data_IF_149913037916
#
_entry.id   IF_149913037916
#
_cell.length_a   1.000
_cell.length_b   1.000
_cell.length_c   1.000
_cell.angle_alpha   90.00
_cell.angle_beta   90.00
_cell.angle_gamma   90.00
#
_symmetry.space_group_name_H-M   'P 1'
#
loop_
_entity.id
_entity.type
_entity.pdbx_description
1 polymer ?
#
# COMPACT_ATOMS: atom_id res chain seq x y z
N UNK A 1 70.31 13.11 -16.40
CA UNK A 1 69.73 12.67 -17.23
C UNK A 1 68.67 11.92 -15.97
N UNK A 2 67.82 13.18 -15.47
CA UNK A 2 66.98 13.12 -14.80
C UNK A 2 65.46 12.67 -15.05
N UNK A 3 65.15 11.35 -14.66
CA UNK A 3 63.61 10.57 -15.52
C UNK A 3 62.97 11.18 -14.04
N UNK A 4 61.62 11.98 -14.89
CA UNK A 4 60.75 12.26 -13.95
C UNK A 4 59.42 11.43 -14.27
N UNK A 5 59.28 10.85 -13.08
CA UNK A 5 57.94 9.95 -13.43
C UNK A 5 56.59 10.97 -12.48
N UNK A 6 55.63 10.32 -13.77
CA UNK A 6 54.46 11.76 -13.66
C UNK A 6 53.56 10.53 -12.75
N UNK A 7 53.09 10.73 -11.66
CA UNK A 7 51.91 10.08 -11.19
C UNK A 7 50.84 10.20 -11.32
N UNK A 8 49.80 9.43 -11.67
CA UNK A 8 48.61 9.59 -12.57
C UNK A 8 47.51 9.21 -11.51
N UNK A 9 47.31 10.16 -10.58
CA UNK A 9 46.10 10.31 -9.63
C UNK A 9 44.90 9.72 -10.51
N UNK A 10 44.27 8.61 -10.07
CA UNK A 10 42.98 8.03 -10.70
C UNK A 10 41.76 8.17 -9.46
N UNK A 11 41.12 9.50 -9.81
CA UNK A 11 39.83 10.06 -9.01
C UNK A 11 38.71 8.81 -9.53
N UNK A 12 38.52 8.25 -8.55
CA UNK A 12 37.38 7.21 -8.54
C UNK A 12 36.44 8.31 -7.74
N UNK A 13 35.45 8.76 -9.02
CA UNK A 13 34.08 9.25 -8.73
C UNK A 13 33.62 8.13 -8.55
N UNK A 14 33.19 8.29 -6.77
CA UNK A 14 31.89 7.84 -6.44
C UNK A 14 30.90 8.26 -7.21
N UNK A 15 30.26 7.15 -7.79
CA UNK A 15 28.85 6.99 -8.06
C UNK A 15 27.51 7.03 -6.96
N UNK A 16 27.34 8.43 -6.80
CA UNK A 16 26.23 8.03 -5.62
C UNK A 16 25.11 7.24 -6.14
N UNK A 17 25.01 6.38 -5.63
CA UNK A 17 23.60 5.57 -6.13
C UNK A 17 23.00 6.01 -5.71
N UNK A 18 21.66 6.82 -7.04
CA UNK A 18 20.26 6.60 -7.62
C UNK A 18 19.69 5.91 -6.59
N UNK A 19 18.87 6.59 -5.21
CA UNK A 19 18.25 5.86 -4.29
C UNK A 19 17.12 5.68 -4.94
N UNK A 20 17.10 3.84 -5.75
CA UNK A 20 15.89 3.29 -6.02
C UNK A 20 14.60 4.10 -5.39
N UNK A 21 13.70 5.12 -6.11
CA UNK A 21 12.56 5.32 -5.72
C UNK A 21 11.52 4.22 -5.81
N UNK A 22 11.36 2.99 -4.94
CA UNK A 22 10.60 2.35 -5.15
C UNK A 22 9.18 2.73 -5.69
N UNK A 23 8.65 3.38 -7.27
CA UNK A 23 7.44 3.57 -7.37
C UNK A 23 6.60 2.33 -7.36
N UNK A 24 5.66 2.91 -5.88
CA UNK A 24 4.10 2.51 -5.96
C UNK A 24 3.32 1.94 -6.88
N UNK A 25 3.04 0.81 -7.57
CA UNK A 25 1.85 0.39 -8.18
C UNK A 25 1.02 0.82 -7.80
N UNK A 26 0.41 1.76 -8.81
CA UNK A 26 -0.89 3.07 -8.23
C UNK A 26 -1.83 2.72 -9.98
N UNK A 27 -2.69 2.61 -9.55
CA UNK A 27 -4.01 3.62 -10.47
C UNK A 27 -4.56 4.76 -9.96
N UNK A 28 -4.87 5.82 -10.97
CA UNK A 28 -5.66 6.98 -10.43
C UNK A 28 -7.12 6.89 -10.70
N UNK A 29 -8.39 7.00 -10.19
CA UNK A 29 -9.30 6.97 -10.98
C UNK A 29 -10.20 7.94 -10.40
N UNK A 30 -11.27 8.97 -11.12
CA UNK A 30 -12.05 10.00 -10.15
C UNK A 30 -11.90 10.28 -9.13
N UNK A 31 -10.52 10.92 -9.25
CA UNK A 31 -9.32 11.63 -8.14
C UNK A 31 -9.36 10.69 -7.23
N UNK A 32 -9.64 9.11 -6.93
CA UNK A 32 -9.12 8.50 -6.35
C UNK A 32 -7.70 7.68 -6.54
N UNK A 33 -6.62 7.75 -5.52
CA UNK A 33 -5.64 6.85 -5.64
C UNK A 33 -6.07 5.72 -5.41
N UNK A 34 -5.87 4.38 -6.41
CA UNK A 34 -5.34 3.26 -5.04
C UNK A 34 -3.94 2.52 -5.69
N UNK A 35 -3.76 1.76 -4.76
CA UNK A 35 -2.38 1.29 -4.71
C UNK A 35 -2.59 -0.57 -4.85
N UNK A 36 -1.32 -0.97 -5.38
CA UNK A 36 -1.02 -2.68 -5.29
C UNK A 36 -0.27 -2.98 -4.42
N UNK A 37 0.37 -3.80 -3.60
CA UNK A 37 1.36 -4.39 -3.10
C UNK A 37 1.87 -5.73 -3.54
N UNK A 38 2.68 -5.99 -4.39
CA UNK A 38 3.56 -7.14 -5.12
C UNK A 38 3.03 -8.04 -4.38
N UNK A 39 3.19 -8.26 -3.17
CA UNK A 39 3.38 -9.54 -2.57
C UNK A 39 2.14 -9.62 -1.32
N UNK A 40 1.36 -9.05 -1.46
CA UNK A 40 -0.08 -9.38 -0.14
C UNK A 40 -0.15 -10.69 -0.33
N UNK A 41 -0.40 -11.42 0.79
CA UNK A 41 -0.71 -12.21 0.85
C UNK A 41 -2.62 -12.94 0.26
N UNK A 42 -3.03 -14.06 0.30
CA UNK A 42 -4.57 -13.84 0.37
C UNK A 42 -4.59 -14.75 -1.12
N UNK A 43 -5.91 -14.98 -1.86
CA UNK A 43 -6.22 -15.54 -2.90
C UNK A 43 -6.27 -14.57 -3.85
N UNK A 44 -5.83 -15.37 -5.33
CA UNK A 44 -5.72 -13.92 -6.18
C UNK A 44 -7.13 -14.19 -6.71
N UNK A 45 -7.47 -13.08 -7.02
CA UNK A 45 -8.94 -12.47 -7.99
C UNK A 45 -8.92 -13.91 -9.53
N UNK A 46 -9.99 -13.88 -9.55
CA UNK A 46 -10.46 -14.65 -10.68
C UNK A 46 -10.94 -14.26 -11.38
N UNK A 47 -11.82 -14.22 -12.85
CA UNK A 47 -12.79 -13.41 -13.65
C UNK A 47 -14.39 -13.95 -13.11
N UNK A 48 -14.67 -14.53 -12.22
CA UNK A 48 -15.48 -14.69 -11.49
C UNK A 48 -15.79 -13.11 -10.28
N UNK A 49 -14.86 -12.86 -10.00
CA UNK A 49 -14.36 -11.41 -8.97
C UNK A 49 -14.50 -10.42 -9.84
N UNK A 50 -14.68 -9.98 -11.18
CA UNK A 50 -14.81 -8.90 -11.94
C UNK A 50 -16.36 -8.42 -12.19
N UNK A 51 -16.71 -7.75 -11.36
CA UNK A 51 -17.66 -6.67 -11.79
C UNK A 51 -17.80 -5.70 -13.24
N UNK A 52 -18.92 -5.38 -13.56
CA UNK A 52 -18.93 -4.20 -14.89
C UNK A 52 -17.24 -3.52 -15.23
N UNK A 53 -17.18 -3.30 -16.26
CA UNK A 53 -16.29 -2.47 -16.85
C UNK A 53 -16.50 -1.07 -15.81
N UNK A 54 -15.26 -0.80 -15.13
CA UNK A 54 -15.12 0.18 -14.74
C UNK A 54 -15.04 1.79 -15.75
N UNK A 55 -13.56 1.85 -15.94
CA UNK A 55 -12.94 2.26 -16.62
C UNK A 55 -11.68 1.99 -17.57
N UNK A 56 -10.61 2.65 -18.52
CA UNK A 56 -9.84 2.23 -18.91
C UNK A 56 -8.64 3.17 -18.44
N UNK A 57 -7.44 2.45 -18.48
CA UNK A 57 -6.19 3.19 -18.91
C UNK A 57 -6.08 4.33 -19.91
N UNK A 58 -5.85 5.44 -19.62
CA UNK A 58 -5.74 6.79 -20.82
C UNK A 58 -4.26 6.78 -20.99
N UNK A 59 -3.12 6.87 -19.53
CA UNK A 59 -1.89 7.28 -19.72
C UNK A 59 -1.14 6.41 -18.57
N UNK A 60 0.11 5.91 -19.08
CA UNK A 60 0.85 5.25 -18.47
C UNK A 60 2.62 5.81 -17.75
N UNK A 61 2.70 6.17 -16.46
CA UNK A 61 4.14 6.85 -16.35
C UNK A 61 5.11 5.40 -16.93
N UNK A 62 4.58 4.39 -17.18
CA UNK A 62 5.99 3.50 -17.22
C UNK A 62 6.38 3.66 -18.69
N UNK A 63 5.07 3.72 -19.78
CA UNK A 63 5.06 3.78 -21.11
C UNK A 63 5.91 5.55 -21.90
N UNK A 64 5.82 6.44 -21.19
CA UNK A 64 5.66 7.72 -21.18
C UNK A 64 5.39 8.87 -20.08
N UNK A 65 6.64 8.68 -19.57
CA UNK A 65 7.19 9.80 -18.25
C UNK A 65 6.90 11.20 -18.25
N UNK A 66 6.83 11.74 -19.23
CA UNK A 66 6.68 13.26 -19.79
C UNK A 66 5.23 13.50 -19.96
N UNK A 67 4.76 12.37 -21.12
CA UNK A 67 3.31 12.57 -21.08
C UNK A 67 1.80 12.08 -19.96
N UNK A 68 2.38 11.52 -19.09
CA UNK A 68 1.66 11.21 -18.36
C UNK A 68 2.29 11.29 -16.75
N UNK A 69 1.53 12.98 -16.14
CA UNK A 69 2.35 13.37 -14.82
C UNK A 69 1.44 12.51 -13.64
N UNK A 70 2.43 12.38 -12.56
CA UNK A 70 1.34 11.93 -11.41
C UNK A 70 0.26 12.45 -10.74
N UNK A 71 -1.09 11.86 -10.59
CA UNK A 71 -1.89 11.74 -9.66
C UNK A 71 -3.13 12.62 -10.86
N UNK A 72 -2.99 12.35 -12.32
CA UNK A 72 -3.95 13.39 -13.52
C UNK A 72 -5.32 11.38 -13.40
N UNK A 73 -6.21 12.01 -13.64
CA UNK A 73 -7.29 10.97 -13.95
C UNK A 73 -6.80 9.76 -14.60
N UNK A 74 -7.38 8.73 -14.39
CA UNK A 74 -7.35 7.60 -15.82
C UNK A 74 -5.73 7.42 -15.94
N UNK A 75 -4.79 7.67 -14.96
CA UNK A 75 -3.64 7.47 -14.61
C UNK A 75 -2.78 5.56 -13.96
N UNK A 76 -1.83 5.62 -14.74
CA UNK A 76 -1.15 4.32 -14.06
C UNK A 76 -0.12 4.50 -13.65
N UNK A 77 0.81 4.01 -12.79
CA UNK A 77 1.77 3.69 -12.54
C UNK A 77 3.14 3.12 -13.71
N UNK A 78 2.37 1.51 -13.88
CA UNK A 78 2.92 0.43 -14.52
C UNK A 78 1.61 -0.01 -15.85
N UNK A 79 0.27 -0.22 -15.53
CA UNK A 79 -0.29 -0.65 -16.22
C UNK A 79 -0.30 0.60 -17.99
N UNK A 80 -0.59 -0.39 -18.65
CA UNK A 80 0.04 0.10 -20.07
C UNK A 80 -1.42 0.58 -20.37
N UNK A 81 -1.23 1.90 -21.16
CA UNK A 81 -2.58 2.55 -21.94
C UNK A 81 -3.64 1.89 -22.69
N UNK A 82 -4.89 1.95 -22.37
CA UNK A 82 -5.91 0.91 -22.57
C UNK A 82 -6.08 -0.26 -21.82
N UNK A 83 -5.29 -0.67 -20.71
CA UNK A 83 -5.87 -1.29 -19.58
C UNK A 83 -7.48 -1.36 -19.24
N UNK A 84 -7.75 -2.28 -19.07
CA UNK A 84 -9.56 -2.40 -19.04
C UNK A 84 -9.52 -2.38 -17.46
N UNK A 85 -10.12 -1.86 -16.61
CA UNK A 85 -10.30 -1.54 -15.13
C UNK A 85 -11.57 -2.07 -14.96
N UNK A 86 -11.82 -2.53 -13.96
CA UNK A 86 -13.29 -3.48 -14.02
C UNK A 86 -13.83 -3.00 -11.85
N UNK A 87 -14.79 -2.93 -11.26
CA UNK A 87 -15.10 -3.23 -10.60
C UNK A 87 -15.13 -4.36 -9.91
N UNK A 88 -14.46 -4.61 -8.20
CA UNK A 88 -14.86 -5.81 -7.65
C UNK A 88 -15.67 -6.11 -6.52
N UNK A 89 -16.60 -7.23 -7.88
CA UNK A 89 -18.08 -7.54 -7.17
C UNK A 89 -17.94 -7.57 -5.56
N UNK A 90 -19.18 -7.79 -4.93
CA UNK A 90 -18.98 -7.15 -3.77
C UNK A 90 -18.30 -6.06 -2.99
N UNK A 91 -17.25 -5.21 -3.26
CA UNK A 91 -16.83 -3.88 -3.35
C UNK A 91 -17.69 -2.95 -3.89
N UNK A 92 -17.69 -2.07 -3.01
CA UNK A 92 -17.49 -0.62 -4.01
C UNK A 92 -16.41 -0.03 -4.34
N UNK A 93 -16.26 0.60 -5.66
CA UNK A 93 -15.49 1.08 -6.51
C UNK A 93 -14.53 2.05 -6.23
N UNK A 94 -15.16 2.89 -5.17
CA UNK A 94 -14.03 4.12 -4.49
C UNK A 94 -13.29 3.07 -3.42
N UNK A 95 -13.31 1.68 -3.22
CA UNK A 95 -12.26 1.08 -2.27
C UNK A 95 -11.59 0.04 -2.99
N UNK A 96 -12.25 -0.42 -4.26
CA UNK A 96 -11.82 -1.46 -4.97
C UNK A 96 -11.66 -1.59 -6.37
N UNK A 97 -10.79 -1.97 -7.09
CA UNK A 97 -10.36 -1.78 -8.74
C UNK A 97 -9.91 -2.78 -8.83
N UNK A 98 -10.12 -3.69 -9.70
CA UNK A 98 -9.46 -5.17 -10.52
C UNK A 98 -9.00 -4.54 -12.01
N UNK A 99 -7.41 -4.61 -12.29
CA UNK A 99 -7.09 -4.58 -13.61
C UNK A 99 -6.82 -5.58 -14.79
N UNK A 100 -6.86 -5.85 -15.43
CA UNK A 100 -6.57 -6.90 -16.32
C UNK A 100 -5.86 -6.93 -17.62
N UNK A 101 -4.22 -7.52 -17.54
CA UNK A 101 -3.18 -7.41 -18.13
C UNK A 101 -2.67 -8.80 -18.56
N UNK A 102 -2.25 -8.78 -19.53
CA UNK A 102 -1.57 -10.25 -19.92
C UNK A 102 -2.24 -11.32 -18.82
N UNK A 103 -3.56 -11.55 -19.04
CA UNK A 103 -4.10 -12.42 -18.30
C UNK A 103 -3.94 -12.64 -17.15
N UNK A 104 -3.70 -11.28 -16.70
CA UNK A 104 -3.24 -11.62 -14.91
C UNK A 104 -4.63 -10.78 -14.68
N UNK A 105 -4.79 -10.99 -13.42
CA UNK A 105 -6.22 -9.59 -12.94
C UNK A 105 -5.14 -8.86 -11.62
N UNK A 106 -4.49 -7.90 -11.32
CA UNK A 106 -4.59 -7.01 -10.37
C UNK A 106 -5.27 -6.49 -9.51
N UNK A 107 -5.26 -6.79 -8.06
CA UNK A 107 -6.02 -6.02 -7.34
C UNK A 107 -5.68 -4.57 -7.12
N UNK A 108 -6.39 -3.26 -6.62
CA UNK A 108 -6.11 -2.17 -6.68
C UNK A 108 -6.76 -1.66 -5.21
N UNK A 109 -6.76 -1.27 -4.62
CA UNK A 109 -6.98 -0.70 -3.45
C UNK A 109 -6.80 0.65 -2.92
N UNK A 110 -7.97 1.50 -2.46
CA UNK A 110 -8.02 3.00 -2.40
C UNK A 110 -6.92 2.83 -1.44
N UNK A 111 -6.19 4.10 -1.21
CA UNK A 111 -5.47 4.55 -0.30
C UNK A 111 -5.48 5.88 0.25
N UNK A 112 -5.82 6.79 -1.12
CA UNK A 112 -6.28 8.21 -1.29
C UNK A 112 -7.47 8.49 -1.60
N UNK A 113 -8.51 8.74 -0.81
CA UNK A 113 -9.60 9.39 -1.35
C UNK A 113 -10.00 11.06 -0.60
N UNK A 114 -9.61 12.06 -1.76
CA UNK A 114 -10.08 13.26 -1.05
C UNK A 114 -10.87 13.90 -0.95
N UNK A 115 -12.18 13.00 -1.02
CA UNK A 115 -13.88 13.04 -0.45
C UNK A 115 -14.03 12.33 1.07
N UNK A 116 -13.28 11.19 1.37
CA UNK A 116 -13.30 10.64 2.77
C UNK A 116 -13.01 11.48 3.91
N UNK A 117 -13.67 11.16 4.66
CA UNK A 117 -13.41 11.71 6.19
C UNK A 117 -13.00 11.10 7.07
N UNK A 118 -14.08 9.81 7.16
CA UNK A 118 -13.51 8.39 8.04
C UNK A 118 -13.07 7.33 7.27
N UNK A 119 -12.29 6.60 8.11
CA UNK A 119 -11.22 5.60 7.28
C UNK A 119 -12.94 4.43 6.41
N UNK A 120 -13.80 4.25 7.30
CA UNK A 120 -14.92 3.40 6.40
C UNK A 120 -15.30 4.58 4.77
N UNK A 121 -15.16 5.61 4.68
CA UNK A 121 -15.41 5.97 3.47
C UNK A 121 -14.01 5.94 2.46
N UNK A 122 -12.96 5.24 3.00
CA UNK A 122 -11.54 4.90 2.49
C UNK A 122 -11.59 3.39 2.45
N UNK A 123 -12.57 2.39 3.57
CA UNK A 123 -12.01 1.07 3.44
C UNK A 123 -13.49 0.29 3.92
N UNK A 124 -13.97 -0.67 3.08
CA UNK A 124 -15.10 -1.22 3.30
C UNK A 124 -14.91 -2.65 3.84
N UNK A 125 -14.44 -2.79 5.08
CA UNK A 125 -13.37 -3.42 5.88
C UNK A 125 -14.86 -3.59 6.90
N UNK A 126 -15.60 -3.02 7.43
CA UNK A 126 -16.49 -3.74 8.69
C UNK A 126 -17.07 -4.79 8.29
N UNK A 127 -17.30 -5.42 9.14
CA UNK A 127 -17.70 -6.93 9.12
C UNK A 127 -17.43 -7.41 8.31
N UNK A 128 -16.37 -7.52 7.63
CA UNK A 128 -15.78 -8.52 6.32
C UNK A 128 -14.43 -9.07 7.09
N UNK A 129 -13.47 -8.36 7.74
CA UNK A 129 -12.16 -8.54 8.55
C UNK A 129 -12.41 -9.96 9.32
N UNK A 130 -11.62 -10.99 9.11
CA UNK A 130 -11.79 -12.35 9.74
C UNK A 130 -10.42 -12.57 10.77
N UNK A 131 -9.84 -12.24 10.50
CA UNK A 131 -7.97 -11.86 10.58
C UNK A 131 -7.28 -10.74 10.76
N UNK A 132 -6.33 -10.31 11.42
CA UNK A 132 -5.39 -9.45 11.16
C UNK A 132 -4.05 -10.05 12.03
N UNK A 133 -2.98 -9.79 10.72
CA UNK A 133 -1.64 -10.07 10.82
C UNK A 133 -0.72 -8.79 11.02
N UNK A 134 0.17 -8.93 11.94
CA UNK A 134 1.21 -7.30 12.26
C UNK A 134 2.45 -8.16 12.50
N UNK A 135 3.15 -7.18 11.75
CA UNK A 135 4.55 -7.40 11.97
C UNK A 135 5.23 -5.90 12.12
N UNK A 136 6.58 -5.93 12.73
CA UNK A 136 7.25 -4.97 12.60
C UNK A 136 8.03 -4.45 11.06
N UNK A 137 8.14 -3.22 10.56
CA UNK A 137 8.73 -2.78 9.37
C UNK A 137 7.60 -3.32 7.84
N UNK A 138 8.32 -3.28 6.90
CA UNK A 138 7.67 -3.71 5.67
C UNK A 138 7.93 -4.81 4.52
N UNK A 139 7.61 -5.64 4.43
CA UNK A 139 7.85 -6.44 3.46
C UNK A 139 8.41 -5.89 2.45
N UNK A 140 9.59 -5.96 1.31
CA UNK A 140 10.29 -7.75 2.17
C UNK A 140 10.98 -7.30 3.23
N UNK A 141 11.16 -6.43 3.44
CA UNK A 141 12.40 -6.01 4.26
C UNK A 141 12.38 -7.24 5.71
N UNK A 142 11.39 -7.95 5.81
CA UNK A 142 10.89 -8.34 7.08
C UNK A 142 10.91 -10.05 6.92
N UNK A 143 11.22 -10.35 5.85
CA UNK A 143 11.09 -11.84 4.97
C UNK A 143 11.62 -13.01 5.92
N UNK A 144 12.56 -12.48 6.98
CA UNK A 144 12.82 -13.53 8.18
C UNK A 144 12.12 -13.46 9.46
N UNK A 145 10.95 -12.60 9.46
CA UNK A 145 9.64 -12.51 10.67
C UNK A 145 8.74 -13.60 10.29
N UNK A 146 8.35 -14.20 11.34
CA UNK A 146 6.82 -14.57 11.20
C UNK A 146 5.51 -13.27 11.54
N UNK A 147 4.90 -12.96 10.75
CA UNK A 147 4.04 -12.04 11.39
C UNK A 147 3.35 -12.53 12.35
N UNK A 148 2.80 -11.60 13.16
CA UNK A 148 2.15 -11.92 14.30
C UNK A 148 0.53 -12.22 14.19
N UNK A 149 -0.18 -12.95 15.14
CA UNK A 149 -1.83 -13.13 14.56
C UNK A 149 -1.85 -12.24 15.38
N UNK A 150 -3.19 -11.26 15.45
CA UNK A 150 -4.54 -10.57 16.27
C UNK A 150 -5.63 -12.17 16.48
N UNK A 151 -4.98 -12.90 17.36
CA UNK A 151 -5.81 -14.21 17.89
C UNK A 151 -7.30 -13.98 18.90
N UNK A 152 -7.26 -12.79 19.50
CA UNK A 152 -8.94 -12.01 20.10
C UNK A 152 -9.64 -11.46 18.83
N UNK A 153 -10.93 -12.32 18.78
CA UNK A 153 -11.84 -11.52 17.89
C UNK A 153 -12.29 -10.71 17.90
N UNK A 154 -12.42 -10.42 19.59
CA UNK A 154 -12.57 -8.98 20.17
C UNK A 154 -12.20 -7.63 19.75
N UNK A 155 -10.40 -8.21 19.74
CA UNK A 155 -9.23 -7.27 19.18
C UNK A 155 -9.97 -6.91 17.81
N UNK A 156 -9.58 -8.00 17.07
CA UNK A 156 -9.73 -7.40 15.61
C UNK A 156 -11.38 -6.72 15.27
N UNK A 157 -12.06 -7.20 15.79
CA UNK A 157 -13.20 -5.98 15.77
C UNK A 157 -13.20 -4.54 16.42
N UNK A 158 -12.28 -4.05 17.22
CA UNK A 158 -12.40 -3.41 17.91
C UNK A 158 -11.04 -2.54 17.06
N UNK A 159 -10.09 -2.70 16.74
CA UNK A 159 -9.06 -2.62 15.70
C UNK A 159 -9.81 -2.19 14.29
N UNK A 160 -10.36 -2.68 13.82
CA UNK A 160 -11.68 -2.55 12.83
C UNK A 160 -11.89 -1.53 12.67
N UNK A 161 -12.69 -1.40 13.86
CA UNK A 161 -13.92 0.20 14.08
C UNK A 161 -12.91 1.32 14.59
N UNK A 162 -12.12 1.12 14.95
CA UNK A 162 -10.97 1.89 15.38
C UNK A 162 -10.33 2.76 14.13
N UNK A 163 -10.14 2.20 12.76
CA UNK A 163 -9.92 2.09 11.39
C UNK A 163 -11.05 2.98 10.70
N UNK A 164 -12.33 2.38 10.90
CA UNK A 164 -13.21 3.24 10.09
C UNK A 164 -13.93 3.98 10.87
N UNK A 165 -13.91 4.45 11.77
CA UNK A 165 -14.22 5.75 12.78
C UNK A 165 -13.39 6.60 12.79
N UNK A 166 -11.80 6.06 12.51
CA UNK A 166 -10.63 7.29 12.20
C UNK A 166 -10.77 8.46 10.97
N UNK A 167 -10.08 9.32 11.63
CA UNK A 167 -10.74 10.87 10.92
C UNK A 167 -9.62 10.50 9.67
N UNK A 168 -10.25 10.57 8.54
CA UNK A 168 -8.97 10.91 7.01
C UNK A 168 -8.73 12.37 7.45
N UNK A 169 -7.12 12.47 7.12
CA UNK A 169 -6.74 13.94 7.12
C UNK A 169 -5.27 13.31 5.85
N UNK A 170 -5.13 14.53 5.27
CA UNK A 170 -3.96 15.13 4.49
C UNK A 170 -3.01 13.79 5.14
N UNK A 171 -2.21 12.66 4.13
CA UNK A 171 -1.25 11.96 4.73
C UNK A 171 -0.10 12.92 5.44
N UNK A 172 0.77 12.51 6.23
CA UNK A 172 1.70 13.13 6.77
C UNK A 172 2.99 12.24 5.98
N UNK A 173 3.97 13.41 5.64
CA UNK A 173 5.26 12.89 4.85
C UNK A 173 6.13 11.42 6.14
N UNK A 174 6.39 10.76 6.14
CA UNK A 174 7.09 9.76 7.18
C UNK A 174 8.56 9.59 6.83
N UNK A 175 9.67 9.71 7.79
CA UNK A 175 10.75 9.30 8.11
C UNK A 175 11.11 8.02 7.59
N UNK A 176 12.15 7.46 6.54
CA UNK A 176 12.21 5.61 6.24
C UNK A 176 12.72 5.63 7.31
N UNK A 177 13.37 6.37 8.42
CA UNK A 177 13.65 5.81 9.49
C UNK A 177 12.70 5.10 10.83
N UNK A 178 11.43 5.80 10.22
CA UNK A 178 10.27 6.13 11.28
C UNK A 178 10.02 4.68 11.70
N UNK A 179 10.07 3.97 13.31
CA UNK A 179 8.91 2.94 13.32
C UNK A 179 7.50 2.40 12.43
N UNK A 180 7.31 1.33 11.39
CA UNK A 180 6.42 0.83 11.22
C UNK A 180 5.79 -0.26 11.63
N UNK A 181 4.58 -0.19 11.29
CA UNK A 181 3.59 -1.80 11.75
C UNK A 181 3.20 -2.23 10.25
N UNK A 182 3.59 -3.21 9.54
CA UNK A 182 2.51 -3.86 8.65
C UNK A 182 1.46 -4.87 9.07
N UNK A 183 0.27 -4.25 8.56
CA UNK A 183 -0.97 -4.85 8.76
C UNK A 183 -1.40 -5.41 7.91
N UNK A 184 -2.04 -7.09 8.03
CA UNK A 184 -2.25 -7.84 6.89
C UNK A 184 -3.83 -8.01 6.93
N UNK A 185 -5.28 -7.36 6.74
CA UNK A 185 -6.00 -7.30 7.18
C UNK A 185 -6.68 -8.58 5.99
N UNK A 186 -7.22 -9.75 6.67
CA UNK A 186 -7.49 -10.72 6.37
C UNK A 186 -9.12 -11.16 5.95
N UNK A 187 -10.15 -10.62 4.80
CA UNK A 187 -11.17 -10.21 4.22
C UNK A 187 -11.77 -11.64 4.47
N UNK A 188 -13.11 -11.67 4.59
CA UNK A 188 -14.15 -13.20 4.59
C UNK A 188 -13.79 -13.57 3.08
N UNK A 189 -13.80 -13.01 1.61
CA UNK A 189 -13.72 -13.55 0.58
C UNK A 189 -12.21 -13.89 0.48
N UNK A 190 -11.33 -14.34 1.25
CA UNK A 190 -10.21 -15.06 1.24
C UNK A 190 -8.82 -13.64 0.43
N UNK A 191 -9.46 -12.29 0.35
CA UNK A 191 -8.43 -11.11 0.05
C UNK A 191 -7.87 -10.85 1.26
N UNK A 192 -7.02 -9.87 0.66
CA UNK A 192 -6.22 -9.10 2.09
C UNK A 192 -6.38 -7.81 1.62
N UNK A 193 -6.00 -6.82 2.51
CA UNK A 193 -6.11 -5.51 2.99
C UNK A 193 -4.69 -5.30 3.46
N UNK A 194 -3.33 -5.47 2.91
CA UNK A 194 -2.24 -4.35 3.38
C UNK A 194 -1.88 -2.85 3.54
N UNK A 195 -1.76 -2.73 4.96
CA UNK A 195 -1.55 -1.27 5.32
C UNK A 195 0.17 -1.16 6.23
N UNK A 196 0.39 0.21 5.80
CA UNK A 196 1.34 0.38 7.15
C UNK A 196 0.47 1.25 8.14
N UNK A 197 0.71 1.03 9.31
CA UNK A 197 0.84 1.78 10.17
C UNK A 197 2.05 2.43 11.33
N UNK A 198 1.79 3.76 11.42
CA UNK A 198 2.85 4.74 12.24
C UNK A 198 2.26 5.13 13.48
N UNK A 199 2.97 4.03 14.24
CA UNK A 199 2.78 4.22 15.98
C UNK A 199 3.23 5.63 16.44
N UNK A 200 4.26 6.34 15.87
CA UNK A 200 4.31 7.39 16.55
C UNK A 200 3.94 8.78 16.31
N UNK A 201 2.76 8.67 15.36
CA UNK A 201 1.68 9.33 14.19
C UNK A 201 0.56 9.45 14.96
N UNK A 202 -0.02 8.08 15.09
CA UNK A 202 -0.99 7.47 15.25
C UNK A 202 -1.36 7.11 13.85
N UNK A 203 -1.47 6.96 12.74
CA UNK A 203 -1.73 7.20 11.35
C UNK A 203 -1.23 5.99 10.56
N UNK A 204 -2.79 5.37 9.80
CA UNK A 204 -2.42 4.41 8.81
C UNK A 204 -2.09 5.12 7.37
N UNK A 205 -1.17 4.93 6.38
CA UNK A 205 -1.15 4.74 5.09
C UNK A 205 -2.30 5.22 4.47
N UNK A 206 -2.42 6.46 3.93
CA UNK A 206 -3.51 6.93 3.26
C UNK A 206 -4.50 7.96 4.00
N UNK A 207 -3.74 8.35 5.44
CA UNK A 207 -4.34 9.62 6.55
C UNK A 207 -5.40 9.07 7.52
N UNK A 208 -5.50 7.68 7.51
CA UNK A 208 -6.48 7.13 8.63
C UNK A 208 -6.11 7.53 10.04
N UNK A 209 -6.05 8.23 10.76
CA UNK A 209 -5.44 8.84 12.06
C UNK A 209 -6.31 7.89 13.26
N UNK A 210 -6.00 7.12 13.79
CA UNK A 210 -6.55 6.09 14.75
C UNK A 210 -6.05 6.29 16.33
N UNK A 211 -6.75 6.46 17.61
CA UNK A 211 -6.29 6.24 18.97
C UNK A 211 -5.19 5.65 19.32
N UNK A 212 -4.00 6.44 20.26
CA UNK A 212 -3.53 5.63 20.91
C UNK A 212 -3.61 4.17 21.40
N UNK A 213 -5.25 3.23 21.60
CA UNK A 213 -5.43 2.31 21.97
C UNK A 213 -5.12 1.20 20.39
N UNK A 214 -5.19 1.66 19.30
CA UNK A 214 -4.56 1.34 18.51
C UNK A 214 -3.25 0.31 18.14
N UNK A 215 -2.26 1.40 18.87
CA UNK A 215 -0.88 0.56 18.99
C UNK A 215 -0.78 -0.10 19.63
N UNK A 216 -1.64 -0.17 21.53
CA UNK A 216 -1.45 -0.92 22.83
C UNK A 216 -2.14 -2.34 22.15
N UNK A 217 -2.71 -2.48 22.01
CA UNK A 217 -4.12 -3.22 21.18
C UNK A 217 -2.52 -4.27 20.34
N UNK A 218 -2.21 -3.46 19.54
CA UNK A 218 -1.13 -4.46 18.40
C UNK A 218 0.33 -4.97 19.29
N UNK A 219 0.59 -4.09 19.99
CA UNK A 219 2.05 -4.19 20.91
C UNK A 219 1.63 -5.62 21.87
N UNK A 220 0.69 -6.01 22.06
CA UNK A 220 0.16 -7.01 22.82
C UNK A 220 0.68 -8.21 22.40
N UNK A 221 0.59 -8.49 20.70
CA UNK A 221 0.87 -9.22 20.22
C UNK A 221 2.26 -9.46 19.48
N UNK A 222 2.92 -8.10 19.34
CA UNK A 222 4.22 -7.66 19.09
C UNK A 222 4.95 -8.36 19.88
N UNK A 223 5.11 -8.72 21.02
CA UNK A 223 6.03 -9.32 22.32
C UNK A 223 6.99 -7.70 22.39
N UNK A 224 7.56 -7.84 23.33
CA UNK A 224 8.98 -7.10 23.33
C UNK A 224 9.87 -7.23 22.32
N UNK A 225 9.88 -5.76 21.98
CA UNK A 225 10.84 -5.97 20.44
C UNK A 225 12.43 -6.37 21.20
N UNK A 226 13.14 -7.23 20.53
CA UNK A 226 14.41 -7.54 20.42
C UNK A 226 15.00 -5.78 19.72
N UNK A 227 15.59 -5.10 20.35
CA UNK A 227 16.43 -3.90 20.72
C UNK A 227 17.61 -4.43 19.52
#
# INVERSE_FOLDING_TARGET
MRAALALLALVLGSVAGADATTLLDYITFDGIDYIRFADEPGRPLTRGDLGPEFAVVECSFGEDTRGCPYGVDAAAAFLPSNTRVYAVRGYPTNFRLAAVWKDRIFLYQAWRNPRAKVGADLYDIVGRVRAIDVQRGEPPLVAATRPAAVTSSLDVVALVEMIATGAVRAPKVHAVAEPRYWLTLWLTDGTTLGRIYFPETGELMGGVSVPAEFARVLERYLGPGAD
#
